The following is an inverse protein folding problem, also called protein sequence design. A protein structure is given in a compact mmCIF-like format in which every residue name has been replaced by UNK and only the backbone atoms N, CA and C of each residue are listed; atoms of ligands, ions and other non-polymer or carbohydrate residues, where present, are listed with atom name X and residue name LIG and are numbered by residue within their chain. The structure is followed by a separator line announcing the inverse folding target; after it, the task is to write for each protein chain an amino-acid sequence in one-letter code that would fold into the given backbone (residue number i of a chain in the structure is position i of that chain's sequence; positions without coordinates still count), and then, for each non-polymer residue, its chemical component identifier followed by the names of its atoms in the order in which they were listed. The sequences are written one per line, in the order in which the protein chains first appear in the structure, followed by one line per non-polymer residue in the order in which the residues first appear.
data_IF_527583206442
#
_entry.id   IF_527583206442
#
_cell.length_a   1.000
_cell.length_b   1.000
_cell.length_c   1.000
_cell.angle_alpha   90.00
_cell.angle_beta   90.00
_cell.angle_gamma   90.00
#
_symmetry.space_group_name_H-M   'P 1'
#
loop_
_entity.id
_entity.type
_entity.pdbx_description
1 polymer ?
#
# COMPACT_ATOMS: atom_id res chain seq x y z
N UNK A 1 -4.32 24.70 -3.83
CA UNK A 1 -3.37 23.57 -4.75
C UNK A 1 -3.87 22.23 -3.67
N UNK A 2 -4.25 21.44 -4.42
CA UNK A 2 -4.60 19.86 -3.74
C UNK A 2 -5.09 18.97 -4.74
N UNK A 3 -3.59 18.36 -4.97
CA UNK A 3 -3.94 17.30 -5.90
C UNK A 3 -3.96 15.95 -5.03
N UNK A 4 -4.81 15.89 -4.46
CA UNK A 4 -5.14 14.32 -3.54
C UNK A 4 -6.41 13.72 -3.99
N UNK A 5 -6.65 12.92 -5.59
CA UNK A 5 -7.41 11.99 -5.53
C UNK A 5 -6.95 11.51 -7.75
N UNK A 6 -6.76 12.92 -8.13
CA UNK A 6 -7.21 12.85 -9.72
C UNK A 6 -6.34 12.07 -10.96
N UNK A 7 -5.26 10.80 -10.69
CA UNK A 7 -4.88 10.47 -11.89
C UNK A 7 -5.05 8.74 -11.42
N UNK A 8 -6.33 8.38 -10.92
CA UNK A 8 -6.77 7.16 -11.59
C UNK A 8 -6.81 6.45 -12.52
N UNK A 9 -5.93 5.00 -12.78
CA UNK A 9 -6.36 4.80 -14.49
C UNK A 9 -7.80 4.44 -14.35
N UNK A 10 -8.11 3.99 -15.45
CA UNK A 10 -9.70 2.89 -15.35
C UNK A 10 -9.46 1.64 -14.54
N UNK A 11 -9.75 1.87 -13.21
CA UNK A 11 -9.25 0.77 -12.38
C UNK A 11 -9.19 1.25 -10.90
N UNK A 12 -10.25 1.73 -10.38
CA UNK A 12 -10.37 2.19 -9.12
C UNK A 12 -9.47 1.84 -7.84
N UNK A 13 -8.10 2.47 -8.09
CA UNK A 13 -7.62 2.69 -6.20
C UNK A 13 -8.41 2.65 -5.14
N UNK A 14 -8.63 2.12 -4.18
CA UNK A 14 -9.43 2.68 -2.77
C UNK A 14 -8.31 2.79 -1.75
N UNK A 15 -8.58 3.81 -1.45
CA UNK A 15 -7.59 3.87 0.48
C UNK A 15 -7.95 3.04 1.13
N UNK A 16 -7.45 2.52 1.58
CA UNK A 16 -7.79 1.22 2.92
C UNK A 16 -7.58 2.15 3.94
N UNK A 17 -6.36 2.72 4.32
CA UNK A 17 -6.01 3.78 5.34
C UNK A 17 -4.67 3.66 5.04
N UNK A 18 -3.91 4.20 6.38
CA UNK A 18 -2.66 4.83 6.53
C UNK A 18 -1.74 4.18 7.79
N UNK A 19 -0.49 3.84 7.91
CA UNK A 19 0.29 3.83 9.17
C UNK A 19 1.16 4.27 9.07
N UNK A 20 1.99 4.85 10.48
CA UNK A 20 3.33 5.87 10.53
C UNK A 20 4.38 4.70 11.09
N UNK A 21 5.73 5.07 10.85
CA UNK A 21 6.73 4.82 11.50
C UNK A 21 8.02 5.40 11.83
N UNK A 22 8.22 6.73 12.72
CA UNK A 22 9.01 7.23 12.99
C UNK A 22 8.23 8.62 11.53
N UNK A 23 9.33 9.08 10.92
CA UNK A 23 9.60 9.80 9.93
C UNK A 23 8.42 9.60 8.53
N UNK A 24 8.27 8.25 8.78
CA UNK A 24 7.73 7.68 7.07
C UNK A 24 6.07 7.23 7.72
N UNK A 25 5.60 7.78 6.45
CA UNK A 25 3.86 7.71 6.67
C UNK A 25 3.70 6.37 5.38
N UNK A 26 3.07 5.53 5.49
CA UNK A 26 3.06 4.65 4.95
C UNK A 26 0.91 4.71 4.53
N UNK A 27 0.40 4.54 3.34
CA UNK A 27 -0.63 4.53 3.07
C UNK A 27 -1.13 3.07 2.18
N UNK A 28 -1.88 2.42 2.87
CA UNK A 28 -2.40 0.83 1.55
C UNK A 28 -3.68 1.43 0.50
N UNK A 29 -3.44 1.00 -0.54
CA UNK A 29 -4.36 2.01 -1.45
C UNK A 29 -5.03 -0.08 -2.11
N UNK A 30 -6.11 -0.14 -2.20
CA UNK A 30 -6.26 -1.76 -3.04
C UNK A 30 -7.16 -1.18 -4.38
N UNK A 31 -5.96 -2.05 -4.94
CA UNK A 31 -6.20 -1.67 -6.49
C UNK A 31 -7.09 -2.83 -7.05
N UNK A 32 -9.02 -2.17 -7.41
CA UNK A 32 -9.28 -2.86 -8.05
C UNK A 32 -9.61 -2.48 -9.42
N UNK A 33 -9.14 -3.32 -10.42
CA UNK A 33 -8.79 -3.12 -11.44
C UNK A 33 -8.73 -4.70 -12.19
N UNK A 34 -8.63 -4.68 -13.79
CA UNK A 34 -8.34 -5.26 -14.67
C UNK A 34 -6.76 -5.34 -14.68
N UNK A 35 -5.90 -6.36 -15.03
CA UNK A 35 -5.72 -8.03 -15.00
C UNK A 35 -5.65 -8.52 -13.86
N UNK A 36 -5.21 -7.72 -12.71
CA UNK A 36 -5.32 -8.18 -11.67
C UNK A 36 -6.60 -7.85 -9.94
N UNK A 37 -7.99 -8.62 -10.35
CA UNK A 37 -8.45 -8.00 -8.82
C UNK A 37 -8.13 -8.40 -7.49
N UNK A 38 -8.09 -7.83 -6.74
CA UNK A 38 -7.93 -7.49 -5.63
C UNK A 38 -6.27 -7.63 -5.26
N UNK A 39 -5.45 -6.70 -5.93
CA UNK A 39 -3.96 -5.64 -5.33
C UNK A 39 -4.01 -5.00 -4.15
N UNK A 40 -2.89 -4.87 -3.65
CA UNK A 40 -2.66 -3.94 -2.97
C UNK A 40 -1.78 -2.84 -2.98
N UNK A 41 -1.37 -2.36 -2.95
CA UNK A 41 -0.09 -1.20 -2.68
C UNK A 41 0.10 -0.37 -1.88
N UNK A 42 1.36 -0.34 -1.22
CA UNK A 42 1.72 0.51 -0.23
C UNK A 42 2.49 1.34 -0.50
N UNK A 43 2.32 2.22 -0.79
CA UNK A 43 3.07 4.03 -0.73
C UNK A 43 3.52 4.39 0.77
N UNK A 44 5.16 4.94 0.58
CA UNK A 44 5.21 5.41 1.47
C UNK A 44 5.70 7.09 1.41
N UNK A 45 5.59 7.65 2.09
CA UNK A 45 5.88 9.57 2.28
C UNK A 45 6.98 9.63 3.53
N UNK A 46 8.19 9.65 3.13
CA UNK A 46 9.37 10.03 4.02
C UNK A 46 9.83 11.83 3.83
N UNK A 47 8.62 11.97 3.56
CA UNK A 47 9.29 13.71 3.34
C UNK A 47 10.05 13.96 1.49
N UNK A 48 10.53 13.06 0.73
CA UNK A 48 10.89 13.14 -0.47
C UNK A 48 9.48 12.74 -1.68
N UNK A 49 8.01 12.68 -0.96
CA UNK A 49 6.91 12.30 -1.65
C UNK A 49 6.72 11.32 -1.59
N UNK A 50 5.06 10.50 -1.70
CA UNK A 50 5.23 9.70 -1.86
C UNK A 50 4.93 8.40 -3.32
N UNK A 51 5.94 7.64 -2.68
CA UNK A 51 6.77 6.51 -3.60
C UNK A 51 6.06 4.95 -3.31
N UNK A 52 6.16 4.34 -4.25
CA UNK A 52 5.33 3.13 -4.04
C UNK A 52 6.19 2.15 -3.65
N UNK A 53 6.33 1.53 -2.07
CA UNK A 53 7.73 0.43 -1.71
C UNK A 53 7.29 -0.85 -2.20
N UNK A 54 5.68 -1.32 -2.59
CA UNK A 54 5.61 -2.64 -2.14
C UNK A 54 3.96 -2.54 -2.97
N UNK A 55 4.01 -4.32 -3.24
CA UNK A 55 2.50 -4.10 -4.00
C UNK A 55 2.40 -5.96 -3.94
N UNK A 56 1.14 -6.34 -2.95
CA UNK A 56 1.04 -7.69 -3.26
C UNK A 56 -0.56 -8.12 -3.21
N UNK A 57 -0.71 -9.07 -3.02
CA UNK A 57 -2.85 -9.47 -3.06
C UNK A 57 -2.88 -9.84 -1.97
N UNK A 58 -3.94 -10.60 -1.49
CA UNK A 58 -4.58 -11.19 -0.34
C UNK A 58 -4.84 -12.33 -0.29
N UNK A 59 -3.65 -12.99 -1.02
CA UNK A 59 -3.63 -14.54 -1.94
C UNK A 59 -2.69 -15.04 -0.61
N UNK A 60 -3.14 -16.49 0.30
CA UNK A 60 -2.16 -17.20 1.21
C UNK A 60 -1.22 -17.22 0.69
N UNK A 61 0.02 -17.01 1.09
CA UNK A 61 1.44 -17.39 0.72
C UNK A 61 2.00 -16.74 -0.58
N UNK A 62 1.33 -15.53 -1.11
CA UNK A 62 1.79 -14.79 -1.47
C UNK A 62 2.76 -13.48 -0.57
N UNK A 63 3.75 -13.09 -0.86
CA UNK A 63 4.75 -12.42 -0.23
C UNK A 63 4.64 -11.30 -0.83
N UNK A 64 4.45 -9.85 -0.46
CA UNK A 64 4.57 -8.76 -1.02
C UNK A 64 6.22 -8.30 -1.73
N UNK A 65 5.38 -7.83 -3.07
CA UNK A 65 6.83 -7.17 -4.01
C UNK A 65 7.42 -6.39 -3.55
N UNK A 66 8.56 -6.21 -3.00
CA UNK A 66 9.17 -4.46 -2.65
C UNK A 66 9.58 -4.06 -3.91
N UNK A 67 10.06 -2.52 -4.23
CA UNK A 67 10.62 -2.07 -5.24
C UNK A 67 11.75 -1.35 -4.59
N UNK A 68 12.70 -1.29 -5.39
CA UNK A 68 14.07 -0.42 -5.16
C UNK A 68 14.44 -1.02 -3.51
N UNK A 69 15.20 -0.06 -2.90
CA UNK A 69 16.43 -0.11 -1.53
C UNK A 69 15.24 -1.15 -0.69
N UNK A 70 13.83 -1.10 -0.65
CA UNK A 70 13.33 -1.96 0.22
C UNK A 70 13.24 -3.56 0.01
N UNK A 71 13.68 -3.79 -0.55
CA UNK A 71 13.86 -5.55 -1.17
C UNK A 71 14.80 -5.95 -0.16
N UNK A 72 14.27 -6.40 1.08
CA UNK A 72 15.37 -7.31 2.12
C UNK A 72 15.30 -6.27 3.44
N UNK A 73 14.49 -5.23 3.28
CA UNK A 73 14.53 -4.17 4.28
C UNK A 73 13.78 -4.83 5.61
N UNK A 74 14.41 -4.60 6.67
CA UNK A 74 13.93 -5.03 7.80
C UNK A 74 12.90 -4.51 8.20
N UNK A 75 12.19 -3.25 7.59
CA UNK A 75 10.79 -3.04 7.78
C UNK A 75 9.70 -3.62 6.79
N UNK A 76 10.38 -4.50 6.45
CA UNK A 76 9.38 -5.40 5.30
C UNK A 76 7.94 -6.55 6.41
N UNK A 77 8.56 -6.90 7.17
CA UNK A 77 8.02 -7.94 7.57
C UNK A 77 6.59 -7.34 8.16
N UNK A 78 7.06 -6.06 9.31
CA UNK A 78 5.98 -4.79 9.70
C UNK A 78 5.26 -4.37 8.84
N UNK A 79 5.70 -3.87 7.78
CA UNK A 79 4.53 -3.18 6.76
C UNK A 79 3.62 -4.05 6.31
N UNK A 80 4.12 -5.16 6.30
CA UNK A 80 3.09 -5.84 5.58
C UNK A 80 2.28 -6.66 6.72
N UNK A 81 2.54 -7.07 8.21
CA UNK A 81 1.45 -7.28 9.02
C UNK A 81 0.64 -5.82 8.81
N UNK A 82 0.86 -4.74 9.08
CA UNK A 82 0.29 -3.76 9.33
C UNK A 82 -0.55 -3.50 7.97
N UNK A 83 -0.07 -3.72 6.77
CA UNK A 83 -0.99 -3.70 5.80
C UNK A 83 -2.02 -4.57 5.73
N UNK A 84 -2.08 -6.25 6.20
CA UNK A 84 -3.16 -6.71 6.64
C UNK A 84 -3.45 -7.13 7.30
N UNK A 85 -3.16 -5.99 8.53
CA UNK A 85 -4.18 -5.56 9.61
C UNK A 85 -5.54 -4.92 9.15
N UNK A 86 -4.92 -3.78 8.07
CA UNK A 86 -5.86 -3.14 7.68
C UNK A 86 -6.73 -3.52 6.82
N UNK A 87 -6.35 -4.59 5.65
CA UNK A 87 -6.91 -5.64 4.96
C UNK A 87 -8.06 -6.10 6.03
N UNK A 88 -7.86 -7.06 7.35
CA UNK A 88 -8.35 -8.12 7.64
C UNK A 88 -9.81 -7.07 8.62
N UNK A 89 -9.39 -6.19 8.72
CA UNK A 89 -10.24 -4.42 9.68
C UNK A 89 -10.47 -3.68 8.60
N UNK A 90 -10.84 -3.39 7.25
CA UNK A 90 -11.34 -2.55 6.62
C UNK A 90 -11.76 -1.32 7.90
N UNK A 91 -11.47 -0.38 7.73
CA UNK A 91 -12.29 1.16 8.27
C UNK A 91 -13.69 0.98 8.07
N UNK A 92 -14.66 0.76 8.80
CA UNK A 92 -16.01 0.78 8.73
C UNK A 92 -16.55 2.17 8.85
N UNK A 93 -16.56 2.77 7.77
CA UNK A 93 -17.16 3.96 7.68
C UNK A 93 -18.75 3.79 7.43
#
# INVERSE_FOLDING_TARGET
MAKTAFDLPPGGERRMGSFKRGPAAFTLFKISGHPAPNRYRVDCDDGNGLNEVCTFSNKPGESARWRGAWNGDEWCPWIEEQARRLIAKPEKN
#
